data_IF_440567651920
#
_entry.id   IF_440567651920
#
_cell.length_a   1.000
_cell.length_b   1.000
_cell.length_c   1.000
_cell.angle_alpha   90.00
_cell.angle_beta   90.00
_cell.angle_gamma   90.00
#
_symmetry.space_group_name_H-M   'P 1'
#
loop_
_entity.id
_entity.type
_entity.pdbx_description
1 polymer ?
#
# COMPACT_ATOMS: atom_id res chain seq x y z
N UNK A 1 -4.84 16.04 -27.52
CA UNK A 1 -4.54 16.30 -26.02
C UNK A 1 -3.10 16.34 -24.91
N UNK A 2 -2.22 17.29 -24.90
CA UNK A 2 -1.25 17.06 -24.06
C UNK A 2 -1.74 16.37 -22.58
N UNK A 3 -0.92 15.21 -22.08
CA UNK A 3 -1.07 14.43 -21.51
C UNK A 3 -0.52 15.08 -20.39
N UNK A 4 -1.01 15.78 -19.73
CA UNK A 4 0.02 16.11 -18.27
C UNK A 4 0.14 14.77 -17.63
N UNK A 5 1.77 14.57 -17.53
CA UNK A 5 2.33 13.64 -16.36
C UNK A 5 1.77 13.76 -14.94
N UNK A 6 0.68 12.48 -15.19
CA UNK A 6 0.48 12.26 -13.80
C UNK A 6 1.78 11.71 -13.03
N UNK A 7 2.34 12.48 -12.34
CA UNK A 7 3.35 12.63 -11.12
C UNK A 7 2.92 10.73 -10.38
N UNK A 8 2.85 9.76 -10.99
CA UNK A 8 2.78 8.81 -10.69
C UNK A 8 3.79 8.45 -9.20
N UNK A 9 3.31 8.58 -7.84
CA UNK A 9 3.73 7.96 -6.69
C UNK A 9 4.70 8.90 -6.41
N UNK A 10 4.91 10.07 -5.98
CA UNK A 10 5.61 10.18 -4.99
C UNK A 10 6.36 9.70 -4.17
N UNK A 11 6.85 8.55 -4.10
CA UNK A 11 7.62 8.11 -2.68
C UNK A 11 8.15 9.08 -1.70
N UNK A 12 7.28 9.59 -0.54
CA UNK A 12 7.97 10.23 0.43
C UNK A 12 9.64 9.75 0.23
N UNK A 13 10.77 10.67 -0.29
CA UNK A 13 12.17 9.78 -0.68
C UNK A 13 12.90 10.35 0.45
N UNK A 14 12.42 10.58 1.71
CA UNK A 14 12.46 10.84 2.93
C UNK A 14 12.97 9.78 3.61
N UNK A 15 13.61 9.67 3.42
CA UNK A 15 14.10 8.06 4.18
C UNK A 15 14.26 8.15 6.08
N UNK A 16 13.99 9.29 6.19
CA UNK A 16 13.96 9.46 7.62
C UNK A 16 12.18 9.45 8.31
N UNK A 17 11.24 9.81 6.85
CA UNK A 17 9.71 9.35 7.04
C UNK A 17 9.32 8.02 7.10
N UNK A 18 9.97 7.63 6.07
CA UNK A 18 9.71 6.05 5.76
C UNK A 18 10.44 5.12 7.34
N UNK A 19 11.40 5.67 7.30
CA UNK A 19 12.27 4.90 8.74
C UNK A 19 10.79 4.84 10.09
N UNK A 20 10.55 5.95 10.38
CA UNK A 20 9.41 6.14 11.53
C UNK A 20 8.28 5.86 11.00
N UNK A 21 7.76 5.55 9.97
CA UNK A 21 6.03 5.30 9.02
C UNK A 21 5.63 6.55 9.23
N UNK A 22 6.10 7.85 9.17
CA UNK A 22 5.22 8.56 8.82
C UNK A 22 5.06 9.41 7.41
N UNK A 23 3.49 9.39 7.18
CA UNK A 23 3.31 9.85 5.52
C UNK A 23 2.57 10.51 5.50
N UNK A 24 3.01 12.68 6.18
CA UNK A 24 1.85 13.33 6.35
C UNK A 24 0.85 13.70 4.62
N UNK A 25 1.36 12.88 3.27
CA UNK A 25 0.69 13.29 2.38
C UNK A 25 -0.44 12.57 2.20
N UNK A 26 -0.33 11.13 2.60
CA UNK A 26 -1.85 10.40 2.54
C UNK A 26 -2.35 10.21 4.29
N UNK A 27 -1.76 10.97 4.94
CA UNK A 27 -2.02 11.11 6.51
C UNK A 27 -1.62 9.54 6.93
N UNK A 28 -0.85 8.72 6.62
CA UNK A 28 -0.34 7.63 6.97
C UNK A 28 0.38 7.70 8.60
N UNK A 29 0.45 6.58 9.69
CA UNK A 29 1.60 6.88 10.71
C UNK A 29 1.94 5.70 11.34
N UNK A 30 2.23 5.32 12.28
CA UNK A 30 2.84 4.10 13.02
C UNK A 30 2.33 3.48 12.93
N UNK A 31 0.61 4.16 13.29
CA UNK A 31 -0.74 2.74 13.75
C UNK A 31 -1.00 1.86 12.36
N UNK A 32 -0.85 2.81 11.13
CA UNK A 32 -1.45 2.10 9.96
C UNK A 32 -0.81 0.81 9.17
N UNK A 33 0.58 0.70 10.18
CA UNK A 33 1.53 -0.52 9.87
C UNK A 33 1.32 -1.64 10.40
N UNK A 34 1.71 -2.76 9.81
CA UNK A 34 2.08 -3.92 10.33
C UNK A 34 2.92 -3.63 11.83
N UNK A 35 3.26 -4.04 12.74
CA UNK A 35 4.41 -4.77 13.58
C UNK A 35 5.53 -5.01 12.99
N UNK A 36 6.91 -4.46 13.25
CA UNK A 36 7.88 -4.50 12.47
C UNK A 36 8.57 -5.64 12.52
N UNK A 37 8.24 -6.67 11.57
CA UNK A 37 9.17 -8.13 11.29
C UNK A 37 9.68 -8.10 10.12
N UNK A 38 10.70 -8.99 9.82
CA UNK A 38 11.23 -9.62 8.38
C UNK A 38 10.70 -10.80 7.78
N UNK A 39 10.54 -10.92 7.17
CA UNK A 39 10.30 -12.36 5.90
C UNK A 39 11.48 -13.03 5.73
N UNK A 40 11.42 -14.07 6.42
CA UNK A 40 12.51 -14.89 6.61
C UNK A 40 11.92 -16.72 6.00
N UNK A 41 10.62 -17.15 6.56
CA UNK A 41 10.08 -18.34 6.48
C UNK A 41 8.81 -17.94 5.42
N UNK A 42 8.90 -17.80 3.97
CA UNK A 42 7.85 -18.08 2.98
C UNK A 42 6.88 -19.13 2.88
N UNK A 43 6.68 -20.22 4.17
CA UNK A 43 6.13 -20.98 3.72
C UNK A 43 4.68 -20.69 5.09
N UNK A 44 5.66 -19.34 5.96
CA UNK A 44 4.57 -19.18 6.74
C UNK A 44 3.61 -17.87 6.03
N UNK A 45 2.36 -18.35 5.78
CA UNK A 45 1.47 -17.07 5.19
C UNK A 45 1.28 -15.64 5.86
N UNK A 46 1.23 -15.98 7.49
CA UNK A 46 1.27 -14.26 8.08
C UNK A 46 2.81 -13.92 8.00
N UNK A 47 3.76 -14.61 8.38
CA UNK A 47 4.93 -14.00 8.01
C UNK A 47 5.12 -13.84 6.47
N UNK A 48 4.82 -13.70 5.56
CA UNK A 48 4.77 -13.59 4.31
C UNK A 48 3.83 -12.09 4.26
N UNK A 49 2.56 -12.29 4.82
CA UNK A 49 1.24 -11.10 4.42
C UNK A 49 1.75 -10.08 5.71
N UNK A 50 2.49 -10.17 6.74
CA UNK A 50 2.29 -9.05 8.14
C UNK A 50 3.80 -8.54 7.99
N UNK A 51 4.99 -8.80 7.47
CA UNK A 51 5.96 -8.87 7.97
C UNK A 51 6.41 -7.81 6.87
N UNK A 52 7.50 -7.15 6.91
CA UNK A 52 7.84 -5.97 6.04
C UNK A 52 9.25 -6.94 4.85
N UNK A 53 8.77 -6.76 3.62
CA UNK A 53 9.39 -7.30 2.81
C UNK A 53 11.14 -6.36 2.47
N UNK A 54 12.11 -6.77 2.77
CA UNK A 54 13.57 -6.23 2.10
C UNK A 54 13.49 -4.83 2.61
N UNK A 55 12.74 -5.01 3.67
CA UNK A 55 12.65 -3.63 4.96
C UNK A 55 11.54 -2.72 4.53
N UNK A 56 10.79 -2.93 3.77
CA UNK A 56 9.83 -2.28 2.95
C UNK A 56 8.47 -2.20 4.11
N UNK A 57 7.81 -0.72 4.69
CA UNK A 57 7.41 -0.48 5.61
C UNK A 57 5.79 -1.18 5.25
N UNK A 58 5.26 -1.92 5.85
CA UNK A 58 4.84 -3.19 5.40
C UNK A 58 2.86 -2.21 6.21
N UNK A 59 2.36 -2.17 5.30
CA UNK A 59 0.94 -1.82 5.44
C UNK A 59 -0.55 -2.53 5.80
N UNK A 60 -0.70 -2.09 7.14
CA UNK A 60 -1.97 -3.02 7.88
C UNK A 60 -3.22 -2.57 6.81
N UNK A 61 -3.75 -3.20 5.49
CA UNK A 61 -4.70 -2.98 4.97
C UNK A 61 -6.06 -3.95 5.81
N UNK A 62 -6.00 -4.40 6.81
CA UNK A 62 -7.30 -4.92 7.72
C UNK A 62 -8.11 -2.94 8.18
N UNK A 63 -7.23 -2.24 8.21
CA UNK A 63 -7.67 -1.07 8.87
C UNK A 63 -8.61 -0.20 8.01
N UNK A 64 -10.06 0.15 8.49
CA UNK A 64 -10.51 1.01 7.38
C UNK A 64 -10.24 2.05 6.98
N UNK A 65 -9.14 2.74 7.82
CA UNK A 65 -8.64 4.10 7.43
C UNK A 65 -7.75 3.49 6.12
N UNK A 66 -6.93 2.81 6.33
CA UNK A 66 -5.93 2.14 5.08
C UNK A 66 -7.10 1.76 3.96
N UNK A 67 -7.96 0.98 4.02
CA UNK A 67 -8.55 0.57 2.99
C UNK A 67 -9.01 1.81 2.08
N UNK A 68 -9.91 2.42 3.17
CA UNK A 68 -10.34 4.07 2.59
C UNK A 68 -9.38 4.55 1.63
N UNK A 69 -8.55 5.27 2.18
CA UNK A 69 -7.33 5.38 1.54
C UNK A 69 -6.70 5.04 0.03
N UNK A 70 -6.82 3.56 0.10
CA UNK A 70 -6.57 2.97 -1.30
C UNK A 70 -7.22 3.23 -1.99
N UNK A 71 -8.82 2.97 -1.45
CA UNK A 71 -9.89 2.83 -2.41
C UNK A 71 -10.20 4.04 -3.54
N UNK A 72 -9.96 5.26 -2.43
CA UNK A 72 -10.19 6.65 -3.03
C UNK A 72 -8.88 7.22 -3.75
N UNK A 73 -7.81 6.40 -3.80
CA UNK A 73 -6.69 6.87 -5.09
C UNK A 73 -7.23 5.75 -5.84
N UNK A 74 -7.34 4.65 -6.00
CA UNK A 74 -7.56 3.59 -7.13
C UNK A 74 -8.89 4.49 -7.50
N UNK A 75 -9.86 5.01 -7.47
CA UNK A 75 -11.15 5.65 -7.84
C UNK A 75 -10.48 6.83 -8.07
N UNK A 76 -9.89 7.68 -8.10
CA UNK A 76 -9.53 8.62 -8.41
C UNK A 76 -8.62 8.83 -9.69
N UNK A 77 -7.78 7.01 -9.82
CA UNK A 77 -7.39 6.87 -10.96
C UNK A 77 -8.00 6.29 -11.96
N UNK A 78 -9.46 5.45 -11.84
CA UNK A 78 -10.65 4.83 -12.88
C UNK A 78 -11.23 6.66 -13.38
N UNK A 79 -11.27 7.73 -12.73
CA UNK A 79 -11.87 8.76 -13.64
C UNK A 79 -10.70 9.81 -14.37
N UNK A 80 -9.19 9.22 -14.20
CA UNK A 80 -8.40 9.33 -15.33
C UNK A 80 -8.36 8.68 -16.32
N UNK A 81 -9.85 7.60 -16.72
CA UNK A 81 -9.87 6.92 -17.59
C UNK A 81 -8.43 5.81 -17.55
N UNK A 82 -7.78 5.20 -16.24
CA UNK A 82 -7.22 3.80 -16.13
C UNK A 82 -8.20 2.74 -16.41
N UNK A 83 -8.01 1.84 -17.56
CA UNK A 83 -8.69 0.90 -17.74
C UNK A 83 -8.28 -0.78 -16.89
N UNK A 84 -7.12 -0.40 -16.34
CA UNK A 84 -6.71 -2.04 -15.48
C UNK A 84 -5.54 -1.34 -14.74
N UNK A 85 -5.50 -2.19 -13.38
CA UNK A 85 -4.04 -2.08 -12.37
C UNK A 85 -3.39 -3.05 -12.39
N UNK A 86 -2.08 -3.23 -12.55
CA UNK A 86 -1.31 -4.05 -12.23
C UNK A 86 -0.98 -4.20 -10.97
N UNK A 87 -1.27 -4.89 -10.02
CA UNK A 87 -0.98 -4.95 -8.69
C UNK A 87 -0.28 -5.68 -7.64
N UNK A 88 0.90 -4.39 -7.41
CA UNK A 88 2.25 -4.73 -7.06
C UNK A 88 2.20 -5.55 -5.80
N UNK A 89 3.37 -6.61 -5.42
CA UNK A 89 3.56 -7.37 -4.36
C UNK A 89 2.06 -8.41 -3.88
N UNK A 90 0.97 -8.77 -4.60
CA UNK A 90 -0.12 -9.02 -3.87
C UNK A 90 0.06 -10.16 -3.10
N UNK A 91 1.12 -11.32 -2.87
CA UNK A 91 1.09 -12.35 -2.48
C UNK A 91 1.69 -11.84 -1.27
N UNK A 92 2.07 -10.65 -0.93
CA UNK A 92 2.32 -9.99 0.51
C UNK A 92 0.76 -9.33 1.19
N UNK A 93 -0.43 -9.56 0.71
CA UNK A 93 -1.33 -9.45 1.23
C UNK A 93 -2.59 -10.24 1.13
N UNK A 94 -2.97 -10.05 2.27
CA UNK A 94 -4.41 -11.10 2.57
C UNK A 94 -5.56 -10.94 1.55
N UNK A 95 -6.03 -12.06 0.41
CA UNK A 95 -7.44 -12.00 -0.44
C UNK A 95 -8.23 -11.25 -0.05
N UNK A 96 -8.41 -11.35 1.48
CA UNK A 96 -9.82 -10.78 1.76
C UNK A 96 -9.84 -8.96 1.60
N UNK A 97 -8.52 -8.39 1.84
CA UNK A 97 -8.17 -7.38 1.54
C UNK A 97 -8.15 -6.92 0.61
N UNK A 98 -7.70 -7.85 -0.60
CA UNK A 98 -7.48 -7.42 -1.97
C UNK A 98 -9.08 -7.75 -2.44
N UNK A 99 -10.23 -8.37 -1.88
CA UNK A 99 -11.03 -8.14 -2.65
C UNK A 99 -11.64 -7.12 -1.82
N UNK A 100 -11.74 -6.70 -1.15
CA UNK A 100 -12.80 -5.17 -0.67
C UNK A 100 -12.04 -4.24 -1.56
N UNK A 101 -10.39 -4.02 -1.77
CA UNK A 101 -9.84 -2.98 -1.54
C UNK A 101 -10.24 -2.62 -3.07
N UNK A 102 -10.50 -3.89 -4.11
CA UNK A 102 -10.53 -3.87 -5.51
C UNK A 102 -11.81 -4.24 -6.51
N UNK A 103 -12.83 -4.02 -4.65
CA UNK A 103 -14.33 -4.29 -5.70
C UNK A 103 -15.23 -3.18 -5.89
N UNK A 104 -14.18 -2.55 -7.19
CA UNK A 104 -14.66 -1.01 -7.69
C UNK A 104 -15.63 -1.66 -8.71
#
# INVERSE_FOLDING_TARGET
>A
MPARAMQCVYSDSNHLSAYNKDYPAIPYSYFDFHAPCSVNNYNDAREVRNCEPVGLKDLDQSKASVQQHLVDFMNKLLRFCVAEFRVDAAKHRWPSDLKTNFNV
#
